data_IF_953041345235
#
_entry.id   IF_953041345235
#
_cell.length_a   1.000
_cell.length_b   1.000
_cell.length_c   1.000
_cell.angle_alpha   90.00
_cell.angle_beta   90.00
_cell.angle_gamma   90.00
#
_symmetry.space_group_name_H-M   'P 1'
#
loop_
_entity.id
_entity.type
_entity.pdbx_description
1 polymer ?
#
# COMPACT_ATOMS: atom_id res chain seq x y z
N UNK A 1 -21.57 0.80 -17.09
CA UNK A 1 -20.87 -0.67 -17.46
C UNK A 1 -19.76 -0.83 -16.54
N UNK A 2 -19.73 -1.54 -15.49
CA UNK A 2 -18.42 -1.55 -14.52
C UNK A 2 -18.08 -3.06 -14.71
N UNK A 3 -17.25 -3.25 -15.47
CA UNK A 3 -15.70 -4.28 -15.51
C UNK A 3 -14.79 -3.52 -16.27
N UNK A 4 -13.87 -2.89 -15.87
CA UNK A 4 -12.72 -4.02 -15.32
C UNK A 4 -12.36 -4.17 -14.05
N UNK A 5 -11.91 -5.61 -13.59
CA UNK A 5 -11.27 -5.71 -12.67
C UNK A 5 -9.78 -6.07 -13.19
N UNK A 6 -9.20 -4.73 -13.57
CA UNK A 6 -7.13 -5.05 -13.94
C UNK A 6 -6.92 -4.33 -12.49
N UNK A 7 -5.49 -4.61 -11.93
CA UNK A 7 -5.05 -6.04 -12.34
C UNK A 7 -4.11 -6.29 -10.54
N UNK A 8 -4.08 -7.29 -10.16
CA UNK A 8 -3.84 -7.86 -9.18
C UNK A 8 -3.28 -6.47 -7.92
N UNK A 9 -4.63 -6.72 -6.61
CA UNK A 9 -4.14 -6.31 -5.77
C UNK A 9 -2.76 -6.48 -5.29
N UNK A 10 -2.37 -5.26 -4.78
CA UNK A 10 -0.90 -5.22 -4.24
C UNK A 10 -0.78 -6.31 -2.93
N UNK A 11 0.09 -7.03 -2.35
CA UNK A 11 0.39 -7.76 -1.28
C UNK A 11 0.90 -6.72 -0.60
N UNK A 12 1.66 -6.84 0.64
CA UNK A 12 2.75 -6.54 1.40
C UNK A 12 4.30 -6.71 1.11
N UNK A 13 3.93 -7.92 0.33
CA UNK A 13 5.11 -8.16 -0.10
C UNK A 13 5.59 -7.25 -1.47
N UNK A 14 4.39 -7.22 -1.96
CA UNK A 14 4.34 -6.34 -3.24
C UNK A 14 4.71 -5.33 -3.35
N UNK A 15 4.66 -4.34 -2.33
CA UNK A 15 5.18 -3.11 -1.73
C UNK A 15 6.22 -3.34 -1.12
N UNK A 16 7.11 -3.91 -0.96
CA UNK A 16 8.29 -4.60 -0.49
C UNK A 16 9.26 -4.27 -1.67
N UNK A 17 9.06 -5.21 -2.84
CA UNK A 17 10.05 -5.41 -3.85
C UNK A 17 9.65 -3.30 -4.74
N UNK A 18 8.33 -2.93 -4.58
CA UNK A 18 8.40 -2.12 -5.20
C UNK A 18 8.90 -0.75 -4.72
N UNK A 19 8.70 -0.92 -3.55
CA UNK A 19 9.83 0.55 -2.55
C UNK A 19 11.07 -0.10 -1.99
N UNK A 20 11.41 -0.82 -2.94
CA UNK A 20 12.67 -2.18 -2.54
C UNK A 20 13.17 -1.37 -0.77
N UNK A 21 12.10 -2.09 -0.05
CA UNK A 21 12.08 -2.02 1.54
C UNK A 21 12.25 -3.15 2.17
N UNK A 22 13.10 -3.36 3.21
CA UNK A 22 13.76 -4.30 3.42
C UNK A 22 13.02 -5.45 4.03
N UNK A 23 11.93 -5.30 3.96
CA UNK A 23 11.09 -6.52 4.94
C UNK A 23 9.70 -6.00 5.15
N UNK A 24 8.54 -6.80 5.05
CA UNK A 24 7.13 -6.48 5.06
C UNK A 24 6.61 -5.97 6.71
N UNK A 25 7.85 -6.59 7.23
CA UNK A 25 7.65 -5.48 8.79
C UNK A 25 7.74 -4.04 8.67
N UNK A 26 8.39 -3.73 7.34
CA UNK A 26 7.94 -2.35 7.59
C UNK A 26 7.07 -1.65 7.19
N UNK A 27 6.12 -2.70 5.99
CA UNK A 27 4.45 -2.20 5.91
C UNK A 27 3.26 -2.94 6.87
N UNK A 28 4.26 -3.42 7.73
CA UNK A 28 3.27 -3.53 9.18
C UNK A 28 3.24 -2.37 9.87
N UNK A 29 4.35 -1.68 10.02
CA UNK A 29 4.73 -0.55 11.10
C UNK A 29 4.37 -0.01 10.15
N UNK A 30 4.18 0.90 9.16
CA UNK A 30 3.20 1.50 8.48
C UNK A 30 1.45 1.39 8.84
N UNK A 31 1.33 0.48 8.76
CA UNK A 31 0.11 0.28 9.48
C UNK A 31 -0.35 0.28 10.95
N UNK A 32 0.64 0.00 11.76
CA UNK A 32 0.86 0.16 13.23
C UNK A 32 0.62 2.01 13.76
N UNK A 33 1.70 2.74 13.15
CA UNK A 33 1.72 3.71 13.04
C UNK A 33 0.63 5.05 12.22
N UNK A 34 -0.25 4.37 11.67
CA UNK A 34 -1.11 4.57 10.69
C UNK A 34 -0.93 5.20 9.49
N UNK A 35 0.66 5.15 9.52
CA UNK A 35 1.41 5.94 8.01
C UNK A 35 1.52 5.37 6.66
N UNK A 36 0.72 4.31 6.67
CA UNK A 36 0.84 3.35 5.41
C UNK A 36 -0.52 3.73 4.45
N UNK A 37 0.02 3.37 3.43
CA UNK A 37 -1.51 3.02 2.56
C UNK A 37 -2.40 2.43 2.81
N UNK A 38 -3.69 2.61 2.20
CA UNK A 38 -5.02 2.35 3.01
C UNK A 38 -4.96 0.72 2.19
N UNK A 39 -4.58 -0.02 3.19
CA UNK A 39 -5.21 -1.48 2.79
C UNK A 39 -5.89 -2.17 3.46
N UNK A 40 -6.81 -3.00 2.84
CA UNK A 40 -8.19 -3.70 3.13
C UNK A 40 -8.11 -5.28 3.70
N UNK A 41 -8.61 -5.91 4.38
CA UNK A 41 -8.00 -7.31 4.79
C UNK A 41 -9.11 -7.78 4.38
N UNK A 42 -8.10 -8.50 3.65
CA UNK A 42 -9.03 -10.14 2.86
C UNK A 42 -8.89 -11.58 3.87
N UNK A 43 -9.88 -11.67 5.05
CA UNK A 43 -9.67 -13.01 5.51
C UNK A 43 -8.64 -12.48 6.52
N UNK A 44 -7.02 -13.33 6.44
CA UNK A 44 -5.89 -13.40 6.85
C UNK A 44 -4.70 -12.74 6.36
N UNK A 45 -5.22 -12.05 5.08
CA UNK A 45 -4.28 -11.81 4.12
C UNK A 45 -3.94 -10.03 4.10
N UNK A 46 -3.37 -9.20 3.82
CA UNK A 46 -3.42 -7.50 3.75
C UNK A 46 -3.42 -7.54 2.29
N UNK A 47 -4.18 -6.73 1.65
CA UNK A 47 -4.23 -6.33 0.21
C UNK A 47 -4.22 -5.09 -0.11
N UNK A 48 -4.07 -4.12 -0.85
CA UNK A 48 -3.60 -2.90 -1.04
C UNK A 48 -4.29 -2.59 -2.19
N UNK A 49 -4.76 -1.67 -2.89
CA UNK A 49 -5.42 -0.81 -3.73
C UNK A 49 -3.78 -0.58 -4.51
N UNK A 50 -3.70 -0.51 -5.84
CA UNK A 50 -2.09 0.23 -6.28
C UNK A 50 -2.68 2.03 -6.69
N UNK A 51 -4.58 2.14 -6.65
CA UNK A 51 -4.89 3.31 -6.59
C UNK A 51 -4.66 4.31 -5.26
N UNK A 52 -5.06 3.39 -4.30
CA UNK A 52 -4.79 3.66 -3.05
C UNK A 52 -2.94 4.09 -2.20
N UNK A 53 -2.94 2.91 -2.69
CA UNK A 53 -0.86 3.10 -2.76
C UNK A 53 -0.78 4.32 -3.36
N UNK A 54 -0.76 4.80 -4.79
CA UNK A 54 -0.32 5.94 -5.23
C UNK A 54 -0.95 7.12 -4.67
N UNK A 55 -2.14 7.61 -4.22
CA UNK A 55 -2.48 8.25 -3.25
C UNK A 55 -1.82 8.45 -2.30
N UNK A 56 -1.58 7.54 -1.51
CA UNK A 56 -0.68 7.55 -0.11
C UNK A 56 0.41 8.28 -0.45
N UNK A 57 1.20 7.86 -1.41
CA UNK A 57 3.05 8.52 -1.95
C UNK A 57 2.60 9.57 -2.16
N UNK A 58 1.78 10.13 -2.98
CA UNK A 58 1.23 11.48 -2.98
C UNK A 58 0.95 12.54 -2.24
N UNK A 59 0.09 11.99 -1.38
CA UNK A 59 0.34 12.59 0.22
C UNK A 59 1.29 12.68 1.02
N UNK A 60 2.55 11.53 0.84
CA UNK A 60 3.74 11.55 1.36
C UNK A 60 4.58 12.75 1.02
N UNK A 61 4.69 12.87 -0.52
CA UNK A 61 5.55 13.52 -1.15
C UNK A 61 4.84 14.76 -0.68
N UNK A 62 4.00 15.43 -1.03
CA UNK A 62 3.17 16.53 -0.48
C UNK A 62 4.01 17.13 0.91
N UNK A 63 4.04 15.92 1.95
CA UNK A 63 3.89 16.09 3.53
C UNK A 63 5.26 16.45 3.64
N UNK A 64 6.67 15.85 2.98
CA UNK A 64 7.80 16.00 3.04
C UNK A 64 8.29 17.18 2.19
N UNK A 65 7.97 18.32 1.68
CA UNK A 65 7.81 19.06 1.33
C UNK A 65 7.55 20.38 1.50
N UNK A 66 7.06 20.14 2.90
CA UNK A 66 6.91 21.16 4.23
C UNK A 66 7.52 21.22 4.88
#
# INVERSE_FOLDING_TARGET
MALPLPSRYLTPDDLVEMFELPSVETVYQWRRKRTGPRGFRVGRHLRFDPDDVRAWVDSRRSEAAA
#
